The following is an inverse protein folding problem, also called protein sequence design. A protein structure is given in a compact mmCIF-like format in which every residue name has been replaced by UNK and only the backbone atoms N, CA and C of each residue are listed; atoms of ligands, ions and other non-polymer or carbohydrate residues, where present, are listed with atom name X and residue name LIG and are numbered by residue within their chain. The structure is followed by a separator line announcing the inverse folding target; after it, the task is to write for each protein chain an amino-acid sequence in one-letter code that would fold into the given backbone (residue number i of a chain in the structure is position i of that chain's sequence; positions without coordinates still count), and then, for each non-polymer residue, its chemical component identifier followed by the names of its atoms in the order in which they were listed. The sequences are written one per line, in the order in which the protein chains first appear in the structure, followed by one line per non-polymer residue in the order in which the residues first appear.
data_IF_627532720261
#
_entry.id   IF_627532720261
#
_cell.length_a   1.000
_cell.length_b   1.000
_cell.length_c   1.000
_cell.angle_alpha   90.00
_cell.angle_beta   90.00
_cell.angle_gamma   90.00
#
_symmetry.space_group_name_H-M   'P 1'
#
loop_
_entity.id
_entity.type
_entity.pdbx_description
1 polymer ?
#
# COMPACT_ATOMS: atom_id res chain seq x y z
N UNK A 1 -8.10 41.83 -23.28
CA UNK A 1 -7.09 40.87 -22.98
C UNK A 1 -8.07 39.10 -22.86
N UNK A 2 -7.92 38.77 -23.78
CA UNK A 2 -8.50 37.05 -23.81
C UNK A 2 -7.92 36.46 -22.56
N UNK A 3 -9.11 36.11 -21.54
CA UNK A 3 -8.99 35.38 -20.87
C UNK A 3 -9.42 33.99 -21.48
N UNK A 4 -8.45 32.99 -21.61
CA UNK A 4 -8.67 31.46 -21.82
C UNK A 4 -9.13 30.91 -20.91
N UNK A 5 -10.19 30.56 -21.09
CA UNK A 5 -10.89 29.54 -19.88
C UNK A 5 -10.01 28.54 -19.15
N UNK A 6 -9.80 28.19 -17.45
CA UNK A 6 -9.18 26.95 -17.35
C UNK A 6 -9.67 25.69 -18.08
N UNK A 7 -8.71 25.08 -18.81
CA UNK A 7 -9.59 23.93 -19.29
C UNK A 7 -9.32 22.79 -17.93
N UNK A 8 -10.50 22.69 -17.11
CA UNK A 8 -11.08 21.90 -16.26
C UNK A 8 -10.27 21.56 -14.90
N UNK A 9 -10.36 22.78 -13.78
CA UNK A 9 -9.46 23.00 -13.13
C UNK A 9 -9.09 21.90 -11.83
N UNK A 10 -10.38 21.21 -12.13
CA UNK A 10 -10.44 19.52 -11.20
C UNK A 10 -9.11 18.68 -11.56
N UNK A 11 -8.70 18.91 -12.61
CA UNK A 11 -7.70 17.76 -13.73
C UNK A 11 -8.71 16.34 -14.15
N UNK A 12 -8.13 15.38 -14.66
CA UNK A 12 -8.48 14.18 -15.19
C UNK A 12 -8.58 13.05 -14.41
N UNK A 13 -9.16 12.01 -14.67
CA UNK A 13 -9.33 10.85 -13.93
C UNK A 13 -9.52 9.82 -15.16
N UNK A 14 -9.18 8.37 -14.78
CA UNK A 14 -9.37 7.29 -15.58
C UNK A 14 -10.02 6.25 -14.66
N UNK A 15 -10.52 5.17 -15.00
CA UNK A 15 -11.19 4.16 -14.67
C UNK A 15 -10.43 2.53 -15.19
N UNK A 16 -9.68 2.17 -14.36
CA UNK A 16 -9.28 0.73 -14.66
C UNK A 16 -10.14 -0.78 -14.43
N UNK A 17 -10.78 -1.79 -15.56
CA UNK A 17 -11.64 -2.58 -14.74
C UNK A 17 -10.47 -3.65 -14.97
N UNK A 18 -10.23 -4.59 -13.99
CA UNK A 18 -8.91 -5.69 -13.26
C UNK A 18 -9.65 -6.64 -12.95
N UNK A 19 -8.84 -7.84 -13.35
CA UNK A 19 -9.44 -9.15 -13.49
C UNK A 19 -10.63 -9.62 -14.35
N UNK A 20 -10.58 -9.09 -15.61
CA UNK A 20 -11.30 -9.07 -17.02
C UNK A 20 -10.27 -10.41 -18.21
N UNK A 21 -8.82 -10.28 -17.40
CA UNK A 21 -8.20 -11.33 -18.50
C UNK A 21 -7.14 -11.46 -17.40
N UNK A 22 -5.96 -12.15 -18.37
CA UNK A 22 -4.73 -12.84 -17.21
C UNK A 22 -3.54 -11.52 -17.03
N UNK A 23 -4.39 -10.62 -17.20
CA UNK A 23 -3.21 -8.89 -16.20
C UNK A 23 -2.74 -9.48 -15.25
N UNK A 24 -1.70 -9.18 -14.89
CA UNK A 24 -0.59 -8.93 -13.31
C UNK A 24 -0.69 -7.69 -13.07
N UNK A 25 -0.62 -7.57 -11.42
CA UNK A 25 -0.73 -6.69 -11.10
C UNK A 25 0.10 -5.77 -11.29
N UNK A 26 1.45 -5.98 -11.58
CA UNK A 26 2.06 -4.82 -12.06
C UNK A 26 2.30 -4.32 -13.58
N UNK A 27 1.57 -4.86 -14.32
CA UNK A 27 0.59 -4.50 -15.58
C UNK A 27 -0.03 -3.04 -15.06
N UNK A 28 -1.14 -3.31 -14.25
CA UNK A 28 -1.91 -2.38 -13.90
C UNK A 28 -1.24 -1.18 -13.16
N UNK A 29 -0.59 -1.95 -12.15
CA UNK A 29 0.76 -0.94 -11.73
C UNK A 29 1.40 -0.01 -12.91
N UNK A 30 2.33 -0.52 -13.42
CA UNK A 30 2.99 0.65 -14.49
C UNK A 30 1.76 1.56 -15.21
N UNK A 31 1.12 0.69 -15.62
CA UNK A 31 0.12 1.27 -16.31
C UNK A 31 -0.38 2.81 -15.43
N UNK A 32 -0.91 2.40 -14.47
CA UNK A 32 -1.40 3.45 -13.88
C UNK A 32 -0.29 4.68 -13.18
N UNK A 33 1.26 3.88 -13.14
CA UNK A 33 1.89 4.93 -12.90
C UNK A 33 2.31 6.10 -14.38
N UNK A 34 2.25 5.15 -15.30
CA UNK A 34 2.60 6.07 -16.74
C UNK A 34 1.35 6.90 -16.85
N UNK A 35 0.13 6.89 -16.11
CA UNK A 35 -1.22 7.87 -16.60
C UNK A 35 -0.83 8.81 -15.61
N UNK A 36 -0.69 9.01 -14.38
CA UNK A 36 0.46 9.71 -13.47
C UNK A 36 1.38 10.86 -14.37
N UNK A 37 2.45 10.42 -14.84
CA UNK A 37 3.40 10.56 -15.31
C UNK A 37 3.14 10.90 -16.69
N UNK A 38 2.64 10.79 -17.44
CA UNK A 38 2.36 11.34 -18.99
C UNK A 38 1.32 12.44 -19.14
N UNK A 39 0.20 11.40 -18.31
CA UNK A 39 -1.27 12.10 -18.50
C UNK A 39 -1.47 13.39 -17.36
N UNK A 40 -0.60 12.87 -16.29
CA UNK A 40 -1.10 13.92 -15.48
C UNK A 40 -1.92 13.66 -14.86
N UNK A 41 -2.78 12.30 -15.17
CA UNK A 41 -4.03 12.42 -13.95
C UNK A 41 -4.05 12.39 -12.44
N UNK A 42 -5.12 13.23 -12.26
CA UNK A 42 -5.42 12.94 -10.47
C UNK A 42 -5.48 11.85 -9.44
N UNK A 43 -5.95 10.81 -11.42
CA UNK A 43 -6.84 9.82 -10.01
C UNK A 43 -6.80 8.80 -10.97
N UNK A 44 -6.55 7.39 -10.49
CA UNK A 44 -6.86 6.48 -11.53
C UNK A 44 -7.99 5.75 -10.35
N UNK A 45 -8.76 5.05 -10.88
CA UNK A 45 -9.79 4.08 -10.23
C UNK A 45 -9.72 2.60 -10.78
N UNK A 46 -10.31 2.00 -9.91
CA UNK A 46 -9.79 0.61 -10.43
C UNK A 46 -11.32 -0.31 -9.65
N UNK A 47 -12.04 -1.22 -10.82
CA UNK A 47 -12.94 -1.69 -10.32
C UNK A 47 -13.36 -3.21 -10.66
N UNK A 48 -13.42 -4.41 -9.78
CA UNK A 48 -13.35 -5.87 -10.46
C UNK A 48 -14.44 -5.98 -11.41
N UNK A 49 -13.45 -7.01 -12.73
CA UNK A 49 -14.58 -6.99 -13.60
C UNK A 49 -15.93 -8.03 -13.12
N UNK A 50 -17.21 -8.01 -13.66
CA UNK A 50 -18.26 -8.60 -13.33
C UNK A 50 -18.23 -9.51 -14.28
N UNK A 51 -18.71 -10.75 -14.22
CA UNK A 51 -18.49 -11.78 -15.66
C UNK A 51 -20.39 -11.33 -16.10
N UNK A 52 -20.20 -10.78 -17.09
CA UNK A 52 -21.76 -11.16 -17.76
C UNK A 52 -22.16 -11.50 -19.06
N UNK A 53 -20.75 -12.43 -19.92
CA UNK A 53 -21.15 -13.04 -20.86
C UNK A 53 -20.60 -13.99 -20.73
N UNK A 54 -21.42 -15.66 -21.13
CA UNK A 54 -21.37 -16.98 -20.92
C UNK A 54 -20.45 -17.34 -22.05
N UNK A 55 -20.21 -16.73 -23.13
CA UNK A 55 -19.76 -17.22 -24.51
C UNK A 55 -18.71 -16.97 -24.58
N UNK A 56 -17.88 -15.77 -23.91
CA UNK A 56 -16.60 -15.95 -24.47
C UNK A 56 -15.28 -16.20 -23.41
N UNK A 57 -14.80 -17.08 -23.60
CA UNK A 57 -14.03 -17.97 -23.06
C UNK A 57 -12.81 -17.63 -22.46
N UNK A 58 -12.19 -16.74 -22.86
CA UNK A 58 -11.30 -15.65 -22.85
C UNK A 58 -11.49 -14.78 -21.17
N UNK A 59 -12.23 -14.40 -20.85
CA UNK A 59 -12.99 -13.84 -19.73
C UNK A 59 -13.50 -14.88 -18.63
N UNK A 60 -13.46 -14.27 -17.60
CA UNK A 60 -14.08 -15.12 -16.20
C UNK A 60 -15.56 -15.55 -16.49
N UNK A 61 -15.99 -16.71 -15.96
CA UNK A 61 -17.16 -17.18 -16.31
C UNK A 61 -18.39 -16.89 -15.35
N UNK A 62 -19.53 -16.41 -16.20
CA UNK A 62 -20.26 -15.69 -14.39
C UNK A 62 -20.63 -16.50 -13.54
N UNK A 63 -20.44 -15.80 -12.55
CA UNK A 63 -20.65 -16.05 -11.38
C UNK A 63 -19.01 -16.61 -10.34
N UNK A 64 -18.24 -16.26 -11.27
CA UNK A 64 -16.53 -15.93 -10.37
C UNK A 64 -16.84 -14.67 -9.41
N UNK A 65 -16.50 -14.54 -8.48
CA UNK A 65 -16.57 -13.52 -7.18
C UNK A 65 -15.39 -12.85 -7.66
N UNK A 66 -16.08 -11.14 -7.70
CA UNK A 66 -15.20 -10.09 -8.37
C UNK A 66 -14.09 -10.08 -7.41
N UNK A 67 -12.79 -9.55 -7.78
CA UNK A 67 -11.39 -10.10 -7.17
C UNK A 67 -11.13 -8.82 -6.30
N UNK A 68 -12.10 -8.52 -5.01
CA UNK A 68 -12.37 -7.59 -4.59
C UNK A 68 -11.04 -7.44 -3.05
N UNK A 69 -10.58 -8.40 -2.61
CA UNK A 69 -9.25 -8.12 -2.15
C UNK A 69 -8.39 -7.97 -3.05
N UNK A 70 -8.13 -7.72 -4.09
CA UNK A 70 -7.16 -7.36 -5.57
C UNK A 70 -7.44 -5.79 -5.54
N UNK A 71 -8.67 -5.38 -5.75
CA UNK A 71 -9.17 -4.30 -6.35
C UNK A 71 -8.34 -3.22 -4.90
N UNK A 72 -8.57 -3.69 -3.69
CA UNK A 72 -8.47 -3.24 -2.18
C UNK A 72 -6.55 -3.00 -2.48
N UNK A 73 -5.62 -3.82 -2.68
CA UNK A 73 -4.24 -3.70 -2.71
C UNK A 73 -3.92 -2.64 -3.52
N UNK A 74 -4.91 -2.66 -5.14
CA UNK A 74 -4.34 -2.00 -5.72
C UNK A 74 -4.11 -0.49 -5.47
N UNK A 75 -5.66 -0.17 -4.77
CA UNK A 75 -5.53 1.34 -4.17
C UNK A 75 -5.31 1.76 -2.79
N UNK A 76 -4.29 1.01 -2.25
CA UNK A 76 -3.47 0.56 -1.30
C UNK A 76 -2.02 1.08 -1.98
N UNK A 77 -1.60 0.35 -3.32
CA UNK A 77 -0.64 0.72 -3.67
C UNK A 77 -0.70 1.82 -4.86
N UNK A 78 -1.92 2.34 -5.44
CA UNK A 78 -1.88 3.85 -5.98
C UNK A 78 -1.37 4.80 -4.51
N UNK A 79 -2.19 4.40 -3.53
CA UNK A 79 -1.43 5.58 -2.50
C UNK A 79 -0.56 5.50 -2.32
N UNK A 80 0.26 4.72 -1.94
CA UNK A 80 2.02 4.20 -1.58
C UNK A 80 2.63 5.11 -2.83
N UNK A 81 2.41 5.50 -3.93
CA UNK A 81 3.21 6.21 -4.75
C UNK A 81 2.74 7.36 -5.02
N UNK A 82 1.15 7.48 -4.90
CA UNK A 82 1.05 8.98 -4.69
C UNK A 82 1.45 10.31 -3.55
N UNK A 83 0.92 9.56 -2.35
CA UNK A 83 1.69 10.09 -1.17
C UNK A 83 2.57 9.53 -0.53
N UNK A 84 3.82 8.50 -0.45
CA UNK A 84 4.66 8.11 0.11
C UNK A 84 5.67 7.92 -0.47
N UNK A 85 5.89 8.33 -1.99
CA UNK A 85 6.96 8.30 -3.01
C UNK A 85 7.76 7.08 -3.39
N UNK A 86 6.35 6.11 -3.00
CA UNK A 86 7.18 4.70 -4.13
C UNK A 86 7.14 4.83 -5.48
N UNK A 87 8.01 4.40 -5.91
CA UNK A 87 8.45 3.49 -7.21
C UNK A 87 7.19 2.62 -7.39
N UNK A 88 7.04 3.01 -8.92
CA UNK A 88 5.74 1.54 -8.87
C UNK A 88 6.85 0.31 -8.72
N UNK A 89 8.07 -0.15 -9.37
CA UNK A 89 8.96 -0.85 -9.25
C UNK A 89 9.62 -1.43 -8.06
N UNK A 90 9.70 -0.31 -6.87
CA UNK A 90 9.69 -0.63 -5.48
C UNK A 90 8.07 -1.70 -5.51
N UNK A 91 7.16 -1.78 -5.77
CA UNK A 91 6.23 -2.09 -5.03
C UNK A 91 6.10 -3.80 -5.90
N UNK A 92 6.29 -4.25 -7.15
CA UNK A 92 6.13 -4.89 -7.84
C UNK A 92 7.52 -4.87 -9.26
N UNK A 93 7.78 -5.81 -9.31
CA UNK A 93 8.80 -6.37 -10.42
C UNK A 93 8.52 -7.89 -10.70
N UNK A 94 9.41 -8.49 -11.76
CA UNK A 94 9.28 -9.61 -12.34
C UNK A 94 9.56 -10.89 -11.43
N UNK A 95 10.16 -10.44 -9.90
CA UNK A 95 9.90 -12.16 -9.40
C UNK A 95 8.34 -12.02 -8.78
N UNK A 96 8.10 -10.31 -8.69
CA UNK A 96 7.01 -10.15 -7.47
C UNK A 96 5.57 -9.34 -8.17
N UNK A 97 5.42 -10.07 -9.56
CA UNK A 97 4.46 -9.08 -10.29
C UNK A 97 3.02 -9.07 -9.96
N UNK A 98 2.44 -9.54 -8.97
CA UNK A 98 1.04 -9.73 -8.06
C UNK A 98 1.43 -9.04 -6.83
N UNK A 99 0.89 -8.68 -6.60
CA UNK A 99 0.68 -7.99 -4.74
C UNK A 99 -0.10 -9.38 -4.09
N UNK A 100 0.24 -9.54 -2.92
CA UNK A 100 -0.05 -10.27 -1.84
C UNK A 100 -1.19 -9.80 -1.26
N UNK A 101 -2.47 -10.86 -1.39
CA UNK A 101 -3.83 -10.65 -0.69
C UNK A 101 -3.85 -10.44 0.65
N UNK A 102 -3.11 -11.05 1.49
CA UNK A 102 -3.16 -11.13 2.76
C UNK A 102 -1.82 -10.04 3.89
N UNK A 103 -1.11 -9.58 3.10
CA UNK A 103 -0.87 -7.87 3.56
C UNK A 103 -0.48 -7.29 3.11
N UNK A 104 -0.68 -6.29 3.38
CA UNK A 104 -0.81 -4.84 2.51
C UNK A 104 0.75 -4.76 1.68
N UNK A 105 0.45 -3.88 0.90
CA UNK A 105 1.62 -3.58 0.09
C UNK A 105 2.88 -2.81 0.76
N UNK A 106 2.53 -2.59 1.62
CA UNK A 106 3.38 -1.17 2.08
C UNK A 106 4.79 -2.89 3.70
N UNK A 107 3.61 -3.22 4.05
CA UNK A 107 4.17 -4.35 5.34
C UNK A 107 4.55 -5.64 3.92
N UNK A 108 4.26 -5.96 2.72
CA UNK A 108 4.92 -6.58 1.75
C UNK A 108 6.59 -6.39 0.93
N UNK A 109 6.45 -5.19 0.81
CA UNK A 109 7.80 -4.34 0.49
C UNK A 109 8.61 -4.52 1.67
N UNK A 110 8.54 -4.60 2.70
CA UNK A 110 9.36 -4.45 3.73
C UNK A 110 10.06 -5.80 4.41
N UNK A 111 8.86 -6.30 4.09
CA UNK A 111 9.54 -8.29 4.41
C UNK A 111 10.40 -8.49 3.16
N UNK A 112 10.16 -8.01 2.30
CA UNK A 112 11.13 -8.15 0.86
C UNK A 112 12.30 -7.65 1.08
N UNK A 113 12.84 -6.26 1.74
CA UNK A 113 13.88 -5.81 2.05
C UNK A 113 13.71 -5.58 3.50
N UNK A 114 14.29 -7.20 3.61
CA UNK A 114 15.15 -7.05 5.51
C UNK A 114 15.83 -6.51 5.47
N UNK A 115 17.04 -6.41 4.46
CA UNK A 115 18.30 -5.57 4.47
C UNK A 115 18.49 -3.67 4.76
N UNK A 116 16.97 -3.32 5.13
CA UNK A 116 16.91 -2.00 4.90
C UNK A 116 16.39 -1.43 6.08
N UNK A 117 16.21 -3.05 6.93
CA UNK A 117 15.28 -2.55 8.24
C UNK A 117 16.50 -3.03 9.69
N UNK A 118 16.57 -2.27 10.92
CA UNK A 118 15.61 -1.59 11.17
C UNK A 118 16.48 0.23 10.94
N UNK A 119 15.39 0.16 10.78
CA UNK A 119 15.36 2.12 10.25
C UNK A 119 15.65 3.01 11.50
N UNK A 120 16.31 3.66 12.00
CA UNK A 120 16.84 4.48 13.17
C UNK A 120 15.67 5.87 12.83
N UNK A 121 14.79 6.09 13.50
CA UNK A 121 13.85 7.51 13.60
C UNK A 121 14.58 8.35 13.99
N UNK A 122 15.74 8.10 14.38
CA UNK A 122 17.01 9.99 14.68
C UNK A 122 17.54 10.47 13.55
N UNK A 123 17.75 9.54 13.09
CA UNK A 123 18.54 9.60 11.73
C UNK A 123 18.45 9.30 9.81
N UNK A 124 17.57 8.80 10.27
CA UNK A 124 16.97 8.02 8.67
C UNK A 124 16.48 9.16 7.96
N UNK A 125 16.67 9.38 7.01
CA UNK A 125 15.71 10.36 5.94
C UNK A 125 14.69 9.74 5.68
N UNK A 126 14.00 11.12 5.60
CA UNK A 126 12.26 10.93 5.18
C UNK A 126 11.85 10.00 4.66
N UNK A 127 12.12 9.84 3.59
CA UNK A 127 11.54 8.84 2.36
C UNK A 127 11.93 7.47 3.23
N UNK A 128 13.04 6.96 3.47
CA UNK A 128 13.27 5.43 4.52
C UNK A 128 11.75 5.79 5.66
N UNK A 129 11.86 6.95 6.16
CA UNK A 129 10.46 6.67 7.19
C UNK A 129 8.94 6.32 6.51
N UNK A 130 9.11 6.87 5.47
CA UNK A 130 7.82 6.99 4.84
C UNK A 130 7.73 4.88 4.70
N UNK A 131 8.73 4.08 4.20
CA UNK A 131 8.64 2.96 3.94
C UNK A 131 8.18 2.11 5.02
N UNK A 132 8.57 2.31 6.50
CA UNK A 132 8.82 1.67 7.75
C UNK A 132 6.82 1.40 7.88
N UNK A 133 6.26 -0.07 7.76
CA UNK A 133 4.93 -0.52 8.08
C UNK A 133 4.45 0.49 9.54
N UNK A 134 2.93 0.90 9.27
CA UNK A 134 3.02 1.51 10.67
C UNK A 134 3.21 3.22 10.73
N UNK A 135 3.65 3.71 10.09
CA UNK A 135 4.24 5.23 9.51
C UNK A 135 3.84 5.50 8.70
N UNK A 136 2.82 6.31 8.69
CA UNK A 136 1.89 7.39 8.14
C UNK A 136 2.80 8.58 7.85
N UNK A 137 2.06 9.45 6.38
CA UNK A 137 2.57 10.57 5.87
C UNK A 137 2.58 11.54 6.87
N UNK A 138 1.54 12.13 8.14
CA UNK A 138 1.79 12.75 9.01
C UNK A 138 2.31 12.56 10.24
N UNK A 139 2.60 11.35 10.61
CA UNK A 139 3.50 10.70 11.49
C UNK A 139 5.26 10.76 11.06
N UNK A 140 5.07 10.52 9.83
CA UNK A 140 6.75 10.96 9.16
C UNK A 140 7.32 11.80 9.39
N UNK A 141 6.27 13.67 9.14
CA UNK A 141 6.45 14.39 9.08
C UNK A 141 6.86 14.97 10.47
N UNK A 142 5.88 14.24 11.81
CA UNK A 142 6.45 15.18 12.94
C UNK A 142 7.76 14.50 13.67
N UNK A 143 8.16 13.75 12.96
CA UNK A 143 8.98 12.22 13.29
C UNK A 143 10.39 13.62 12.95
N UNK A 144 10.43 13.68 11.48
CA UNK A 144 11.65 14.65 11.18
C UNK A 144 11.48 16.13 11.84
N UNK A 145 10.31 16.59 12.38
CA UNK A 145 10.36 18.04 12.99
C UNK A 145 10.80 17.62 14.24
N UNK A 146 10.20 16.57 14.93
CA UNK A 146 10.72 16.24 16.44
C UNK A 146 11.97 16.11 16.76
N UNK A 147 13.06 15.69 15.37
CA UNK A 147 15.19 15.56 15.92
C UNK A 147 14.91 16.69 16.35
N UNK A 148 14.32 18.05 15.75
CA UNK A 148 15.05 19.32 16.17
C UNK A 148 15.00 19.60 17.63
N UNK A 149 14.09 18.75 18.46
CA UNK A 149 13.92 19.26 19.99
C UNK A 149 14.84 18.23 20.96
N UNK A 150 14.99 17.12 19.98
CA UNK A 150 15.82 15.74 21.25
C UNK A 150 15.78 14.42 20.16
N UNK A 151 16.24 13.62 20.60
CA UNK A 151 16.10 12.09 20.78
C UNK A 151 14.39 11.87 20.72
N UNK A 152 14.25 10.99 19.71
CA UNK A 152 12.89 10.51 19.83
C UNK A 152 12.30 9.10 20.29
N UNK A 153 11.81 8.91 21.59
CA UNK A 153 11.51 7.67 22.20
C UNK A 153 10.02 7.15 21.77
N UNK A 154 10.18 5.82 22.32
CA UNK A 154 8.94 4.91 22.14
C UNK A 154 7.32 5.75 22.42
N UNK A 155 7.37 6.57 23.47
CA UNK A 155 6.26 6.99 24.01
C UNK A 155 6.12 8.51 23.07
N UNK A 156 6.91 8.73 22.25
CA UNK A 156 6.56 9.95 21.68
C UNK A 156 6.57 9.75 20.13
N UNK A 157 6.71 8.08 19.47
CA UNK A 157 6.08 7.50 18.26
C UNK A 157 4.29 7.44 18.67
N UNK A 158 4.10 7.04 19.65
CA UNK A 158 2.71 6.32 19.79
C UNK A 158 1.94 7.40 19.87
N UNK A 159 2.21 8.92 20.71
CA UNK A 159 1.66 10.13 20.14
C UNK A 159 1.43 10.53 19.12
N UNK A 160 2.54 10.61 18.56
CA UNK A 160 2.33 10.98 16.80
C UNK A 160 1.58 10.11 16.27
N UNK A 161 0.64 9.05 16.35
CA UNK A 161 -0.38 8.16 15.58
C UNK A 161 0.45 7.10 15.12
N UNK A 162 1.83 6.73 15.47
CA UNK A 162 2.60 6.00 14.83
C UNK A 162 1.86 4.80 15.36
N UNK A 163 1.71 3.54 14.79
CA UNK A 163 0.83 2.13 15.09
C UNK A 163 2.28 1.37 14.93
N UNK A 164 2.57 1.47 16.50
CA UNK A 164 3.96 1.00 17.35
C UNK A 164 3.87 -0.42 17.40
N UNK A 165 2.80 -0.89 17.43
CA UNK A 165 2.85 -2.26 17.13
C UNK A 165 3.56 -3.15 16.31
N UNK A 166 3.03 -2.21 14.95
CA UNK A 166 3.59 -2.55 13.54
C UNK A 166 4.92 -2.34 13.28
N UNK A 167 5.20 -0.66 13.60
CA UNK A 167 6.18 -0.23 13.22
C UNK A 167 7.60 -0.98 14.02
N UNK A 168 7.43 -1.55 15.43
CA UNK A 168 8.55 -1.78 16.32
C UNK A 168 9.29 -2.96 15.62
N UNK A 169 8.56 -3.43 14.79
CA UNK A 169 9.80 -4.39 13.72
C UNK A 169 10.71 -4.49 13.13
N UNK A 170 10.20 -2.89 12.47
CA UNK A 170 10.80 -2.11 11.45
C UNK A 170 12.04 -0.97 12.26
N UNK A 171 12.21 -0.61 13.52
CA UNK A 171 11.96 0.81 13.74
C UNK A 171 13.55 0.29 15.15
N UNK A 172 13.89 1.05 15.19
CA UNK A 172 15.00 1.59 16.39
C UNK A 172 15.06 3.29 16.45
N UNK A 173 14.79 3.46 17.87
CA UNK A 173 14.53 4.71 18.84
C UNK A 173 15.46 4.74 20.12
N UNK A 174 15.64 6.25 20.48
CA UNK A 174 16.59 6.34 21.38
C UNK A 174 16.52 5.49 22.70
N UNK A 175 15.24 4.56 23.14
CA UNK A 175 15.19 3.71 24.55
C UNK A 175 14.83 2.13 23.60
N UNK A 176 15.10 2.27 22.61
CA UNK A 176 15.29 0.80 22.33
C UNK A 176 16.17 -0.06 22.20
N UNK A 177 15.99 -1.02 22.99
CA UNK A 177 17.18 -2.09 23.69
C UNK A 177 18.32 -2.64 22.42
N UNK A 178 19.45 -2.35 22.62
CA UNK A 178 20.34 -2.13 22.27
C UNK A 178 20.67 -3.47 21.47
N UNK A 179 20.15 -4.56 21.94
CA UNK A 179 20.18 -6.01 21.63
C UNK A 179 18.29 -6.77 20.95
N UNK A 180 18.40 -6.42 19.40
CA UNK A 180 17.19 -7.16 19.48
C UNK A 180 17.32 -8.54 18.45
N UNK A 181 16.78 -9.35 18.71
CA UNK A 181 16.88 -10.75 18.37
C UNK A 181 16.28 -10.51 17.23
N UNK A 182 17.47 -10.77 16.27
CA UNK A 182 17.23 -10.78 14.98
C UNK A 182 15.66 -11.64 14.40
N UNK A 183 14.64 -11.35 13.99
CA UNK A 183 13.26 -12.19 12.91
C UNK A 183 13.98 -12.48 11.93
N UNK A 184 13.32 -13.56 11.48
CA UNK A 184 13.25 -13.48 10.32
C UNK A 184 11.98 -13.17 9.39
N UNK A 185 11.89 -12.23 8.45
CA UNK A 185 10.64 -12.08 7.38
C UNK A 185 9.26 -12.68 7.28
N UNK A 186 9.37 -14.08 7.91
CA UNK A 186 8.49 -14.91 7.73
C UNK A 186 7.11 -14.92 9.33
N UNK A 187 8.46 -14.96 9.91
CA UNK A 187 7.98 -14.79 11.39
C UNK A 187 7.54 -13.43 12.11
N UNK A 188 8.00 -12.26 11.40
CA UNK A 188 7.38 -10.81 11.46
C UNK A 188 6.22 -11.22 10.75
N UNK A 189 5.65 -11.29 9.19
CA UNK A 189 4.62 -12.00 9.04
C UNK A 189 3.73 -12.44 9.85
N UNK A 190 4.05 -13.46 10.64
CA UNK A 190 3.56 -14.57 11.58
C UNK A 190 2.61 -13.34 12.44
N UNK A 191 3.44 -12.42 13.22
CA UNK A 191 3.30 -12.09 14.34
C UNK A 191 2.47 -11.40 13.85
N UNK A 192 2.41 -9.95 13.04
CA UNK A 192 1.66 -8.81 12.44
C UNK A 192 0.45 -9.62 12.15
N UNK A 193 0.01 -10.88 11.88
CA UNK A 193 -1.25 -11.24 10.79
C UNK A 193 -1.58 -11.96 12.29
N UNK A 194 -1.28 -12.24 13.66
CA UNK A 194 -1.93 -12.99 14.43
C UNK A 194 -1.80 -11.93 15.43
N UNK A 195 -1.21 -10.45 15.66
CA UNK A 195 -1.73 -9.28 16.33
C UNK A 195 -2.73 -8.29 15.48
N UNK A 196 -2.82 -8.59 14.30
CA UNK A 196 -4.10 -8.26 13.79
C UNK A 196 -5.17 -9.07 13.34
N UNK A 197 -6.15 -9.34 14.32
CA UNK A 197 -7.22 -9.90 14.31
C UNK A 197 -8.38 -9.25 12.99
N UNK A 198 -7.88 -9.89 12.19
CA UNK A 198 -8.39 -8.86 10.57
C UNK A 198 -9.80 -9.28 10.71
N UNK A 199 -10.90 -8.06 10.57
CA UNK A 199 -12.67 -8.22 9.72
C UNK A 199 -12.80 -8.71 8.88
N UNK A 200 -11.72 -9.21 8.35
CA UNK A 200 -11.58 -9.81 6.82
C UNK A 200 -11.87 -11.14 6.99
N UNK A 201 -11.38 -11.90 7.91
CA UNK A 201 -11.49 -13.31 7.84
C UNK A 201 -12.98 -13.38 8.14
N UNK A 202 -14.16 -12.77 8.61
CA UNK A 202 -15.36 -13.24 8.25
C UNK A 202 -15.97 -12.93 7.09
N UNK A 203 -15.09 -12.36 5.79
CA UNK A 203 -15.97 -12.04 4.41
C UNK A 203 -15.47 -13.11 3.66
N UNK A 204 -15.43 -14.42 4.25
CA UNK A 204 -15.61 -15.65 3.42
C UNK A 204 -16.57 -16.09 3.32
N UNK A 205 -17.48 -15.47 3.78
CA UNK A 205 -19.15 -15.60 3.59
C UNK A 205 -19.82 -14.93 2.10
N UNK A 206 -20.19 -15.87 1.14
CA UNK A 206 -20.77 -15.41 0.46
C UNK A 206 -22.30 -14.82 0.76
N UNK A 207 -22.01 -12.97 0.43
CA UNK A 207 -22.88 -12.35 1.11
C UNK A 207 -23.99 -12.20 -0.58
N UNK A 208 -25.39 -13.00 -0.09
CA UNK A 208 -26.53 -12.79 -0.45
C UNK A 208 -27.13 -11.76 -0.82
N UNK A 209 -27.31 -11.62 -2.56
CA UNK A 209 -28.60 -11.49 -3.39
C UNK A 209 -28.56 -9.31 -2.51
N UNK A 210 -28.47 -8.93 -3.98
CA UNK A 210 -28.74 -7.54 -4.24
C UNK A 210 -30.35 -8.01 -5.08
N UNK A 211 -31.53 -8.12 -4.40
CA UNK A 211 -32.80 -8.02 -5.15
C UNK A 211 -32.75 -6.84 -6.05
N UNK A 212 -32.80 -6.61 -7.43
CA UNK A 212 -34.25 -5.94 -7.83
C UNK A 212 -34.80 -7.63 -8.69
#
# INVERSE_FOLDING_TARGET
IKTVPKFVPAGQTTQMVVGAHHETDQDVILMADRHYKEFKLKRVYYSGYIPINSEDQALPAIGSAPPLLRENRLYQTDWLMRFYEFDAHELVDDEHPNLELDVDPKLAWALRHPEQFPVDINTAEYRMILRVPGIGVRSARKVIQARRFGSIHIDQLKRMGVAYNRAQHFIRCADTPKFIKEMLPSQIRQQILLAGQSKYNAQLSPQLGLGF
#
